data_IF_866842963242
#
_entry.id   IF_866842963242
#
_cell.length_a   1.000
_cell.length_b   1.000
_cell.length_c   1.000
_cell.angle_alpha   90.00
_cell.angle_beta   90.00
_cell.angle_gamma   90.00
#
_symmetry.space_group_name_H-M   'P 1'
#
loop_
_entity.id
_entity.type
_entity.pdbx_description
1 polymer ?
#
# COMPACT_ATOMS: atom_id res chain seq x y z
N UNK A 1 8.48 0.90 3.41
CA UNK A 1 7.27 0.83 2.15
C UNK A 1 7.78 2.17 1.02
N UNK A 2 7.98 3.17 1.42
CA UNK A 2 8.69 4.27 0.13
C UNK A 2 9.72 3.77 -0.30
N UNK A 3 10.74 3.32 0.26
CA UNK A 3 11.88 2.94 -0.79
C UNK A 3 11.73 2.04 -1.77
N UNK A 4 11.13 0.99 -1.63
CA UNK A 4 10.15 -0.21 -2.50
C UNK A 4 9.54 -0.27 -3.07
N UNK A 5 8.79 1.07 -2.88
CA UNK A 5 7.42 1.43 -4.02
C UNK A 5 8.21 2.52 -4.94
N UNK A 6 9.23 2.82 -4.63
CA UNK A 6 10.16 3.55 -5.90
C UNK A 6 10.92 2.91 -6.92
N UNK A 7 11.81 1.95 -5.83
CA UNK A 7 12.66 0.96 -6.59
C UNK A 7 11.64 -0.06 -7.25
N UNK A 8 10.23 -0.36 -7.33
CA UNK A 8 10.03 -1.49 -7.76
C UNK A 8 8.89 -1.27 -8.87
N UNK A 9 7.90 -0.22 -8.44
CA UNK A 9 6.87 0.42 -9.11
C UNK A 9 7.04 2.06 -9.54
N UNK A 10 7.93 2.82 -8.92
CA UNK A 10 8.30 3.69 -9.66
C UNK A 10 7.09 4.76 -8.73
N UNK A 11 6.43 4.93 -7.95
CA UNK A 11 5.67 5.57 -7.50
C UNK A 11 5.97 5.83 -5.82
N UNK A 12 5.51 7.21 -5.48
CA UNK A 12 5.90 7.88 -4.52
C UNK A 12 4.36 7.67 -3.95
N UNK A 13 4.14 6.07 -2.57
CA UNK A 13 2.82 6.44 -1.70
C UNK A 13 2.65 8.00 -1.36
N UNK A 14 1.43 8.04 -0.56
CA UNK A 14 0.71 9.02 0.27
C UNK A 14 0.59 8.61 1.23
N UNK A 15 0.37 9.61 2.31
CA UNK A 15 0.26 8.79 3.74
C UNK A 15 -0.68 8.00 4.06
N UNK A 16 -1.39 7.92 3.33
CA UNK A 16 -2.99 7.12 3.77
C UNK A 16 -2.67 6.07 3.01
N UNK A 17 -2.20 5.88 1.83
CA UNK A 17 -1.52 4.58 1.17
C UNK A 17 -0.88 3.89 1.71
N UNK A 18 0.43 4.27 2.87
CA UNK A 18 1.40 4.02 3.45
C UNK A 18 0.51 3.44 4.67
N UNK A 19 -0.32 4.12 5.00
CA UNK A 19 -1.53 3.66 6.50
C UNK A 19 -2.09 1.97 6.40
N UNK A 20 -2.08 1.86 5.25
CA UNK A 20 -3.36 0.68 4.74
C UNK A 20 -2.25 -0.33 4.84
N UNK A 21 -1.05 0.02 3.30
CA UNK A 21 -0.15 -0.83 3.57
C UNK A 21 0.34 -1.66 4.84
N UNK A 22 0.57 -0.48 6.07
CA UNK A 22 1.14 -0.98 6.92
C UNK A 22 -0.19 -2.08 7.95
N UNK A 23 -1.04 -1.56 7.48
CA UNK A 23 -2.42 -2.31 8.19
C UNK A 23 -2.60 -3.93 7.74
N UNK A 24 -2.30 -3.59 6.24
CA UNK A 24 -2.34 -4.92 5.55
C UNK A 24 -1.29 -6.13 6.09
N UNK A 25 0.52 -5.68 6.08
CA UNK A 25 1.28 -6.28 6.18
C UNK A 25 1.03 -6.51 8.18
N UNK A 26 0.56 -6.05 8.80
CA UNK A 26 0.69 -6.64 10.17
C UNK A 26 -0.54 -7.78 10.06
N UNK A 27 -1.26 -8.24 9.40
CA UNK A 27 -2.43 -9.33 9.18
C UNK A 27 -2.68 -9.67 10.71
N UNK A 28 -3.66 -8.95 11.34
CA UNK A 28 -3.48 -9.09 12.48
C UNK A 28 -5.00 -8.77 12.17
N UNK A 29 -5.81 -8.38 11.18
CA UNK A 29 -7.59 -7.82 11.30
C UNK A 29 -7.79 -7.56 9.56
N UNK A 30 -8.72 -7.76 9.13
CA UNK A 30 -9.21 -7.39 8.20
C UNK A 30 -9.27 -5.78 7.71
N UNK A 31 -8.72 -5.21 6.71
CA UNK A 31 -8.72 -3.72 6.51
C UNK A 31 -9.70 -3.38 5.05
N UNK A 32 -10.71 -2.83 5.54
CA UNK A 32 -11.73 -2.12 4.53
C UNK A 32 -10.89 -0.36 4.24
N UNK A 33 -10.99 -0.21 2.68
CA UNK A 33 -10.26 0.95 2.51
C UNK A 33 -11.39 1.83 1.86
N UNK A 34 -11.77 2.95 2.01
CA UNK A 34 -12.77 3.38 1.01
C UNK A 34 -11.85 4.36 0.24
N UNK A 35 -12.07 4.96 -1.36
CA UNK A 35 -11.60 5.33 -1.89
C UNK A 35 -11.87 6.02 -3.19
N UNK A 36 -11.90 7.21 -3.52
CA UNK A 36 -12.85 7.02 -5.42
C UNK A 36 -11.80 6.73 -6.34
N UNK A 37 -12.40 6.38 -7.58
CA UNK A 37 -11.68 5.84 -8.70
C UNK A 37 -10.46 6.80 -9.07
N UNK A 38 -9.53 6.37 -9.50
CA UNK A 38 -8.41 7.65 -9.72
C UNK A 38 -7.55 7.29 -8.47
N UNK A 39 -7.86 7.44 -7.22
CA UNK A 39 -7.27 7.73 -6.25
C UNK A 39 -6.11 7.42 -5.59
N UNK A 40 -5.97 6.59 -6.66
CA UNK A 40 -4.31 5.72 -6.36
C UNK A 40 -4.27 4.48 -5.09
N UNK A 41 -5.81 4.10 -5.03
CA UNK A 41 -5.90 2.96 -4.08
C UNK A 41 -5.36 1.55 -4.65
N UNK A 42 -5.28 1.12 -5.84
CA UNK A 42 -4.33 0.11 -6.38
C UNK A 42 -2.82 -0.18 -5.99
N UNK A 43 -2.58 0.82 -6.20
CA UNK A 43 -1.10 0.95 -5.25
C UNK A 43 -0.71 0.65 -3.85
N UNK A 44 -2.26 0.51 -3.55
CA UNK A 44 -1.97 -0.17 -1.58
C UNK A 44 -2.56 -1.63 -1.63
N UNK A 45 -2.94 -2.81 -3.15
CA UNK A 45 -2.35 -3.72 -3.18
C UNK A 45 -1.53 -4.17 -3.26
N UNK A 46 -0.91 -3.83 -4.87
CA UNK A 46 0.28 -4.11 -4.96
C UNK A 46 1.64 -3.69 -4.25
N UNK A 47 2.01 -2.94 -3.47
CA UNK A 47 2.83 -2.63 -2.51
C UNK A 47 3.04 -3.66 -1.44
N UNK A 48 1.82 -4.27 -0.55
CA UNK A 48 2.37 -5.32 0.41
C UNK A 48 3.19 -6.47 -0.70
N UNK A 49 2.64 -6.85 -1.83
CA UNK A 49 3.25 -7.83 -2.39
C UNK A 49 4.88 -8.05 -2.20
N UNK A 50 5.56 -6.53 -2.48
CA UNK A 50 6.64 -6.37 -2.03
C UNK A 50 7.57 -6.90 -1.23
N UNK A 51 7.16 -6.96 0.07
CA UNK A 51 7.30 -7.55 1.60
C UNK A 51 7.16 -8.94 1.76
N UNK A 52 8.31 -9.93 1.38
CA UNK A 52 7.44 -10.73 1.58
C UNK A 52 7.83 -11.00 3.70
N UNK A 53 7.14 -12.34 3.66
CA UNK A 53 7.32 -13.00 5.14
C UNK A 53 8.47 -13.66 5.14
#
# INVERSE_FOLDING_TARGET
>A
IRAKAVEHLGYQPCYWQIKVVEAILKRDRDVVCISATGSGKTLTFWLPLLFKS
#
